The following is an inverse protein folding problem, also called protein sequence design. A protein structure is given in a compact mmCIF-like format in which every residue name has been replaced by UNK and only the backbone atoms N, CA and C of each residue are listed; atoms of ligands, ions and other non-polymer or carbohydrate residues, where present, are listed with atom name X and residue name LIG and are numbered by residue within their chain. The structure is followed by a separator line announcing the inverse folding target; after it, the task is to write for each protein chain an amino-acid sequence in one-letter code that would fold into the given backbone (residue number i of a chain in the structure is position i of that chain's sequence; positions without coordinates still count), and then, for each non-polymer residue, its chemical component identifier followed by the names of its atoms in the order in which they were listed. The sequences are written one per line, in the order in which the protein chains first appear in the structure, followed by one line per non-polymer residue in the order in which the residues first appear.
data_IF_485965445514
#
_entry.id   IF_485965445514
#
_cell.length_a   1.000
_cell.length_b   1.000
_cell.length_c   1.000
_cell.angle_alpha   90.00
_cell.angle_beta   90.00
_cell.angle_gamma   90.00
#
_symmetry.space_group_name_H-M   'P 1'
#
loop_
_entity.id
_entity.type
_entity.pdbx_description
1 polymer ?
#
# COMPACT_ATOMS: atom_id res chain seq x y z
N UNK A 1 29.34 9.15 27.83
CA UNK A 1 29.37 7.18 28.54
C UNK A 1 28.47 8.11 30.12
N UNK A 2 27.22 7.86 29.86
CA UNK A 2 26.44 7.23 31.39
C UNK A 2 25.26 6.23 30.96
N UNK A 3 25.13 5.24 31.16
CA UNK A 3 23.88 4.08 30.76
C UNK A 3 22.92 4.37 31.65
N UNK A 4 21.40 4.28 31.38
CA UNK A 4 20.34 4.32 32.19
C UNK A 4 19.85 3.35 31.69
N UNK A 5 19.77 2.71 31.88
CA UNK A 5 19.08 0.93 33.07
C UNK A 5 17.32 1.37 32.64
N UNK A 6 17.08 1.50 31.56
CA UNK A 6 16.27 -0.62 32.05
C UNK A 6 14.72 -0.22 33.50
N UNK A 7 13.75 0.19 32.74
CA UNK A 7 12.60 -0.16 33.31
C UNK A 7 11.80 -1.27 32.30
N UNK A 8 12.11 -2.70 33.07
CA UNK A 8 11.51 -3.62 32.47
C UNK A 8 10.31 -3.60 33.40
N UNK A 9 8.85 -3.29 32.63
CA UNK A 9 8.04 -3.88 32.46
C UNK A 9 7.78 -5.30 31.53
N UNK A 10 8.10 -6.52 31.77
CA UNK A 10 7.58 -7.80 31.80
C UNK A 10 6.44 -7.75 32.23
N UNK A 11 4.91 -7.76 31.54
CA UNK A 11 4.10 -8.62 31.39
C UNK A 11 3.51 -9.28 30.62
N UNK A 12 4.21 -10.35 30.23
CA UNK A 12 3.55 -11.49 29.56
C UNK A 12 3.10 -11.02 28.10
N UNK A 13 3.72 -11.20 26.83
CA UNK A 13 3.51 -11.44 25.58
C UNK A 13 4.39 -12.54 24.90
N UNK A 14 4.81 -13.28 25.66
CA UNK A 14 5.46 -15.04 24.96
C UNK A 14 4.19 -15.43 24.91
N UNK A 15 4.22 -15.65 23.64
CA UNK A 15 3.52 -16.55 22.52
C UNK A 15 2.58 -16.42 21.60
N UNK A 16 3.10 -15.79 20.20
CA UNK A 16 2.63 -15.34 18.88
C UNK A 16 3.32 -15.93 18.02
N UNK A 17 4.68 -16.50 18.28
CA UNK A 17 5.60 -17.14 16.93
C UNK A 17 4.72 -18.60 17.04
N UNK A 18 3.99 -18.94 15.92
CA UNK A 18 3.95 -20.36 16.22
C UNK A 18 2.84 -21.09 17.06
N UNK A 19 1.63 -21.55 16.76
CA UNK A 19 0.73 -22.43 17.24
C UNK A 19 -0.08 -22.47 19.00
N UNK A 20 -1.03 -22.08 18.87
CA UNK A 20 -2.20 -22.00 19.33
C UNK A 20 -3.54 -21.32 19.17
N UNK A 21 -4.68 -21.70 18.80
CA UNK A 21 -5.80 -21.67 19.05
C UNK A 21 -6.58 -20.24 18.91
N UNK A 22 -6.19 -19.36 18.14
CA UNK A 22 -6.80 -17.87 17.74
C UNK A 22 -6.97 -16.93 16.71
N UNK A 23 -6.30 -18.14 15.62
CA UNK A 23 -6.16 -17.13 14.36
C UNK A 23 -7.16 -17.59 12.95
N UNK A 24 -8.34 -17.63 13.01
CA UNK A 24 -9.00 -17.54 12.05
C UNK A 24 -8.23 -16.49 11.19
N UNK A 25 -7.09 -16.71 10.16
CA UNK A 25 -6.79 -15.50 8.93
C UNK A 25 -6.01 -16.10 8.38
N UNK A 26 -4.79 -16.31 8.68
CA UNK A 26 -3.82 -16.60 7.92
C UNK A 26 -3.87 -18.00 6.57
N UNK A 27 -4.00 -17.60 5.66
CA UNK A 27 -4.44 -18.40 4.18
C UNK A 27 -2.96 -18.16 3.41
N UNK A 28 -2.63 -19.30 2.79
CA UNK A 28 -1.60 -19.44 1.54
C UNK A 28 -1.70 -19.57 0.76
N UNK A 29 -1.67 -18.58 -0.59
CA UNK A 29 -1.97 -18.90 -1.76
C UNK A 29 -0.67 -19.60 -2.38
N UNK A 30 -0.40 -20.55 -3.23
CA UNK A 30 0.50 -21.25 -4.26
C UNK A 30 0.33 -20.30 -5.81
N UNK A 31 1.35 -19.46 -6.02
CA UNK A 31 1.41 -19.07 -7.40
C UNK A 31 2.34 -20.02 -8.05
N UNK A 32 2.27 -20.02 -8.70
CA UNK A 32 2.63 -21.47 -10.06
C UNK A 32 4.59 -21.49 -9.80
N UNK A 33 5.63 -20.16 -9.02
CA UNK A 33 6.63 -20.65 -8.96
C UNK A 33 7.13 -21.20 -7.41
N UNK A 34 6.22 -21.69 -6.68
CA UNK A 34 6.77 -22.10 -5.21
C UNK A 34 7.16 -21.14 -4.19
N UNK A 35 6.99 -20.07 -4.69
CA UNK A 35 6.84 -19.04 -3.27
C UNK A 35 5.80 -19.20 -2.91
N UNK A 36 5.69 -18.65 -1.25
CA UNK A 36 4.64 -18.98 -0.65
C UNK A 36 4.59 -17.05 0.00
N UNK A 37 2.77 -17.27 -0.94
CA UNK A 37 2.45 -15.31 -0.17
C UNK A 37 2.12 -15.92 0.80
N UNK A 38 1.92 -14.79 1.90
CA UNK A 38 1.18 -15.15 3.49
C UNK A 38 -0.18 -13.84 3.81
N UNK A 39 -0.81 -14.13 3.58
CA UNK A 39 -1.29 -12.82 3.90
C UNK A 39 -2.51 -12.85 5.24
N UNK A 40 -2.27 -12.13 6.33
CA UNK A 40 -3.64 -11.72 7.02
C UNK A 40 -4.20 -11.17 7.22
N UNK A 41 -5.59 -11.67 7.07
CA UNK A 41 -7.12 -11.27 7.38
C UNK A 41 -7.28 -10.65 8.61
N UNK A 42 -7.45 -9.56 9.08
CA UNK A 42 -7.69 -8.80 10.23
C UNK A 42 -8.80 -7.76 9.68
N UNK A 43 -9.95 -8.55 10.51
CA UNK A 43 -11.23 -8.32 9.58
C UNK A 43 -11.43 -6.48 10.24
N UNK A 44 -10.72 -5.77 11.16
CA UNK A 44 -10.66 -4.54 11.64
C UNK A 44 -9.91 -3.74 11.01
N UNK A 45 -9.07 -4.10 9.78
CA UNK A 45 -8.65 -3.16 9.19
C UNK A 45 -9.66 -3.08 7.58
N UNK A 46 -9.25 -1.80 6.98
CA UNK A 46 -10.43 -1.23 6.19
C UNK A 46 -9.39 -1.08 4.97
N UNK A 47 -10.15 -0.55 3.50
CA UNK A 47 -9.83 -0.18 2.14
C UNK A 47 -10.05 1.44 2.28
N UNK A 48 -9.09 2.23 1.92
CA UNK A 48 -9.56 3.62 0.98
C UNK A 48 -10.42 3.24 0.46
N UNK A 49 -12.04 4.36 1.19
CA UNK A 49 -12.85 3.99 0.30
C UNK A 49 -12.97 4.82 -0.71
N UNK A 50 -12.65 6.26 -0.21
CA UNK A 50 -12.86 7.36 -0.98
C UNK A 50 -11.81 7.24 -1.83
N UNK A 51 -12.38 8.02 -3.59
CA UNK A 51 -11.41 7.99 -4.70
C UNK A 51 -10.27 8.91 -4.29
N UNK A 52 -10.46 10.27 -3.55
CA UNK A 52 -9.61 11.67 -3.20
C UNK A 52 -8.96 11.25 -2.16
N UNK A 53 -8.68 10.34 -1.59
CA UNK A 53 -7.60 9.53 -1.04
C UNK A 53 -6.71 9.51 -2.03
N UNK A 54 -6.81 8.83 -3.31
CA UNK A 54 -5.47 9.14 -4.06
C UNK A 54 -5.20 10.31 -5.31
N UNK A 55 -5.42 11.29 -4.20
CA UNK A 55 -5.35 12.80 -4.73
C UNK A 55 -3.59 13.06 -4.12
N UNK A 56 -3.07 14.57 -5.24
CA UNK A 56 -1.96 15.03 -4.59
C UNK A 56 -2.50 16.37 -4.02
N UNK A 57 -2.52 16.99 -3.03
CA UNK A 57 -2.60 17.89 -2.16
C UNK A 57 -1.12 18.55 -2.24
N UNK A 58 -1.39 19.81 -1.65
CA UNK A 58 -0.33 21.17 -1.53
C UNK A 58 -1.40 21.77 -0.57
N UNK A 59 -0.27 22.15 0.72
CA UNK A 59 -1.49 23.41 1.49
C UNK A 59 -2.95 22.51 2.08
N UNK A 60 -3.15 21.55 2.00
CA UNK A 60 -4.68 20.89 2.06
C UNK A 60 -5.07 20.74 0.95
N UNK A 61 -4.98 21.37 -0.15
CA UNK A 61 -5.79 22.08 -1.19
C UNK A 61 -5.60 20.64 -2.50
N UNK A 62 -6.58 19.79 -3.02
CA UNK A 62 -6.43 18.73 -4.44
C UNK A 62 -5.64 20.14 -5.60
N UNK A 63 -4.76 19.56 -5.88
CA UNK A 63 -4.10 20.11 -7.07
C UNK A 63 -4.13 18.92 -8.44
N UNK A 64 -4.34 17.77 -7.86
CA UNK A 64 -4.27 16.59 -9.17
C UNK A 64 -4.87 14.94 -8.49
N UNK A 65 -6.17 14.64 -9.33
CA UNK A 65 -7.22 14.23 -8.83
C UNK A 65 -6.70 12.66 -9.44
N UNK A 66 -7.51 11.58 -9.31
CA UNK A 66 -7.37 10.57 -10.06
C UNK A 66 -7.73 10.55 -11.42
N UNK A 67 -8.71 11.03 -11.94
CA UNK A 67 -10.05 11.52 -13.02
C UNK A 67 -8.73 12.07 -13.98
N UNK A 68 -7.86 12.95 -13.38
CA UNK A 68 -6.65 13.79 -13.77
C UNK A 68 -5.33 13.07 -14.29
N UNK A 69 -4.84 11.80 -13.25
CA UNK A 69 -3.82 11.01 -13.99
C UNK A 69 -4.07 9.96 -15.04
N UNK A 70 -4.90 9.70 -15.42
CA UNK A 70 -5.00 9.00 -16.52
C UNK A 70 -4.92 6.97 -16.07
N UNK A 71 -4.32 6.98 -17.04
CA UNK A 71 -3.82 5.06 -16.19
C UNK A 71 -2.79 5.04 -15.98
N UNK A 72 -2.46 5.81 -15.28
CA UNK A 72 -0.81 4.98 -15.00
C UNK A 72 0.08 5.89 -13.68
N UNK A 73 -0.69 7.05 -12.80
CA UNK A 73 -0.49 6.83 -11.89
C UNK A 73 0.82 8.63 -11.72
N UNK A 74 1.33 8.84 -10.44
CA UNK A 74 2.64 10.13 -10.36
C UNK A 74 3.30 9.40 -8.86
N UNK A 75 3.90 10.18 -9.32
CA UNK A 75 5.13 9.54 -8.46
C UNK A 75 5.37 11.22 -7.88
N UNK A 76 5.80 11.49 -6.24
CA UNK A 76 6.02 12.36 -5.91
C UNK A 76 7.68 13.30 -6.41
N UNK A 77 8.56 12.57 -6.53
CA UNK A 77 9.89 12.78 -6.95
C UNK A 77 9.91 13.47 -8.41
N UNK A 78 8.52 13.18 -9.28
CA UNK A 78 8.68 13.79 -10.71
C UNK A 78 8.60 15.06 -10.59
N UNK A 79 9.08 15.95 -11.29
CA UNK A 79 8.61 17.83 -11.62
C UNK A 79 7.69 17.69 -11.89
N UNK A 80 7.22 16.88 -12.89
CA UNK A 80 5.94 17.30 -13.95
C UNK A 80 5.05 16.30 -14.09
N UNK A 81 3.43 16.50 -13.79
CA UNK A 81 2.37 15.73 -14.28
C UNK A 81 2.61 14.71 -14.93
N UNK A 82 2.63 15.22 -16.02
CA UNK A 82 2.27 15.02 -17.61
C UNK A 82 3.88 14.37 -17.93
N UNK A 83 4.82 14.09 -17.25
CA UNK A 83 5.93 12.88 -17.60
C UNK A 83 5.46 11.97 -18.32
N UNK A 84 4.36 11.36 -18.19
CA UNK A 84 4.06 9.84 -18.10
C UNK A 84 2.57 10.04 -19.47
N UNK A 85 2.77 10.95 -19.74
CA UNK A 85 1.31 11.42 -20.77
C UNK A 85 0.84 11.33 -22.09
N UNK A 86 2.18 10.46 -23.02
CA UNK A 86 2.69 9.57 -24.12
C UNK A 86 2.48 8.23 -23.60
N UNK A 87 2.39 8.00 -22.65
CA UNK A 87 2.12 6.24 -22.24
C UNK A 87 1.42 5.94 -21.53
N UNK A 88 0.79 6.94 -21.09
CA UNK A 88 -0.13 6.82 -19.47
C UNK A 88 -1.13 7.54 -19.66
N UNK A 89 -1.98 8.41 -21.07
CA UNK A 89 -2.78 8.71 -21.46
C UNK A 89 -3.42 9.42 -20.03
N UNK A 90 -2.24 10.72 -19.41
CA UNK A 90 -2.96 11.74 -18.63
C UNK A 90 -3.59 12.27 -19.76
N UNK A 91 -4.72 13.14 -18.58
CA UNK A 91 -5.80 13.76 -19.09
C UNK A 91 -5.82 14.85 -18.79
N UNK A 92 -5.08 15.28 -17.62
CA UNK A 92 -5.30 16.63 -16.74
C UNK A 92 -4.18 17.43 -17.38
N UNK A 93 -4.35 18.60 -16.66
CA UNK A 93 -3.42 19.67 -17.18
C UNK A 93 -2.07 19.62 -16.30
N UNK A 94 -1.22 19.61 -17.19
CA UNK A 94 0.33 19.51 -16.61
C UNK A 94 0.85 20.65 -15.25
N UNK A 95 1.30 19.75 -14.64
CA UNK A 95 1.00 20.63 -13.21
C UNK A 95 3.23 20.81 -13.03
N UNK A 96 3.62 21.93 -12.38
CA UNK A 96 5.19 21.80 -12.12
C UNK A 96 5.03 21.76 -10.41
N UNK A 97 5.93 20.97 -10.36
CA UNK A 97 5.81 20.00 -8.67
C UNK A 97 6.76 21.07 -7.88
N UNK A 98 8.60 21.49 -9.17
CA UNK A 98 9.56 21.45 -8.47
C UNK A 98 9.42 23.02 -7.19
N UNK A 99 9.84 22.30 -6.20
CA UNK A 99 10.30 23.22 -5.08
C UNK A 99 8.87 23.03 -4.22
N UNK A 100 7.91 22.73 -4.13
CA UNK A 100 6.58 22.78 -3.77
C UNK A 100 6.69 21.61 -2.93
N UNK A 101 5.61 22.03 -1.81
CA UNK A 101 5.49 20.57 -0.63
C UNK A 101 3.89 19.88 -1.53
N UNK A 102 4.00 18.87 -1.65
CA UNK A 102 2.95 18.09 -2.31
C UNK A 102 3.14 16.70 -1.09
N UNK A 103 1.60 16.45 -1.08
CA UNK A 103 1.73 15.46 0.20
C UNK A 103 0.34 14.56 -0.30
N UNK A 104 0.11 13.43 0.21
CA UNK A 104 -1.52 12.87 0.10
C UNK A 104 -2.35 13.36 0.48
N UNK A 105 -3.97 13.25 0.43
CA UNK A 105 -5.00 14.18 1.32
C UNK A 105 -4.75 14.24 2.92
N UNK A 106 -3.77 13.13 3.48
CA UNK A 106 -3.50 13.28 4.62
C UNK A 106 -2.27 13.40 5.11
N UNK A 107 -2.04 14.27 4.23
CA UNK A 107 -0.72 14.84 4.67
C UNK A 107 0.53 14.05 4.72
N UNK A 108 0.74 13.19 4.22
CA UNK A 108 2.26 12.15 3.95
C UNK A 108 2.75 12.27 2.83
N UNK A 109 3.84 12.93 3.01
CA UNK A 109 4.63 13.27 1.41
C UNK A 109 6.18 12.64 1.46
N UNK A 110 7.13 13.00 0.97
CA UNK A 110 8.17 12.57 0.63
C UNK A 110 9.13 13.15 2.34
N UNK A 111 10.00 12.64 3.21
CA UNK A 111 10.37 12.92 3.73
C UNK A 111 9.80 12.52 5.21
N UNK A 112 8.47 12.30 5.15
CA UNK A 112 7.50 11.54 6.08
C UNK A 112 7.92 10.18 6.84
N UNK A 113 7.69 10.09 8.45
CA UNK A 113 8.31 8.87 8.88
C UNK A 113 7.21 7.93 8.83
N UNK A 114 7.54 6.84 9.03
CA UNK A 114 6.44 5.79 8.78
C UNK A 114 4.97 5.77 10.25
N UNK A 115 6.06 6.23 11.30
CA UNK A 115 5.07 6.86 12.30
C UNK A 115 4.09 7.45 11.78
N UNK A 116 3.90 8.85 11.25
CA UNK A 116 3.38 9.76 10.67
C UNK A 116 2.08 8.87 9.91
N UNK A 117 2.70 8.17 9.05
CA UNK A 117 1.83 7.11 8.34
C UNK A 117 0.88 6.48 8.98
N UNK A 118 1.29 5.66 9.82
CA UNK A 118 0.32 4.60 10.80
C UNK A 118 -0.97 5.86 11.06
N UNK A 119 -0.47 7.03 12.04
CA UNK A 119 -0.98 7.53 12.40
C UNK A 119 -1.78 8.25 11.97
N UNK A 120 -1.90 8.57 10.41
CA UNK A 120 -2.45 9.06 9.06
C UNK A 120 -3.63 7.84 8.66
N UNK A 121 -3.19 6.33 9.18
CA UNK A 121 -3.89 5.28 8.16
C UNK A 121 -3.98 4.59 9.41
N UNK A 122 -4.71 4.69 10.67
CA UNK A 122 -4.32 3.99 11.84
C UNK A 122 -5.53 2.54 11.63
N UNK A 123 -6.28 2.81 10.39
CA UNK A 123 -6.82 1.33 10.55
C UNK A 123 -6.88 0.79 8.81
N UNK A 124 -5.95 1.37 8.10
CA UNK A 124 -6.02 0.73 6.81
C UNK A 124 -4.82 -0.47 6.18
N UNK A 125 -5.23 -1.05 5.44
CA UNK A 125 -4.73 -2.72 5.47
C UNK A 125 -3.35 -2.13 4.38
N UNK A 126 -2.41 -2.46 4.74
CA UNK A 126 -1.05 -2.49 4.63
C UNK A 126 -0.59 -3.60 3.37
N UNK A 127 -0.09 -3.92 2.42
CA UNK A 127 0.60 -4.72 1.89
C UNK A 127 2.16 -4.56 1.82
N UNK A 128 3.51 -5.45 1.85
CA UNK A 128 4.31 -5.43 1.54
C UNK A 128 5.11 -5.59 0.68
N UNK A 129 5.96 -4.92 -0.63
CA UNK A 129 6.21 -5.92 -1.32
C UNK A 129 7.94 -6.51 -1.15
N UNK A 130 8.10 -7.26 -1.50
CA UNK A 130 10.11 -7.81 -1.42
C UNK A 130 10.48 -6.60 -2.40
N UNK A 131 12.07 -6.47 -1.81
CA UNK A 131 12.72 -5.89 -2.17
C UNK A 131 13.43 -6.08 -3.64
N UNK A 132 13.97 -5.10 -4.67
CA UNK A 132 13.79 -5.54 -6.16
C UNK A 132 12.69 -5.55 -7.11
N UNK A 133 11.16 -5.49 -6.27
CA UNK A 133 10.04 -5.69 -6.73
C UNK A 133 9.70 -6.76 -7.07
N UNK A 134 8.13 -7.13 -6.86
CA UNK A 134 7.53 -8.18 -7.49
C UNK A 134 5.80 -8.09 -6.68
N UNK A 135 5.12 -9.24 -7.16
CA UNK A 135 4.46 -9.19 -6.35
C UNK A 135 4.28 -9.32 -4.94
N UNK A 136 3.59 -8.22 -3.98
CA UNK A 136 3.63 -8.58 -2.40
C UNK A 136 3.30 -9.90 -1.45
N UNK A 137 4.14 -10.17 -1.09
CA UNK A 137 4.11 -11.67 -0.60
C UNK A 137 3.72 -11.45 1.20
N UNK A 138 3.45 -9.84 1.54
CA UNK A 138 2.60 -10.09 2.37
C UNK A 138 1.75 -9.49 2.13
N UNK A 139 0.44 -9.44 2.74
CA UNK A 139 -0.87 -8.79 2.56
C UNK A 139 -1.63 -8.25 3.66
N UNK A 140 -2.26 -7.23 3.63
CA UNK A 140 -3.26 -6.99 5.08
C UNK A 140 -2.55 -6.73 6.08
N UNK A 141 -1.36 -5.79 6.32
CA UNK A 141 -0.58 -5.74 7.80
C UNK A 141 -1.42 -4.44 8.18
N UNK A 142 -1.53 -4.40 9.64
CA UNK A 142 -2.14 -4.01 10.65
C UNK A 142 -1.03 -2.56 10.96
N UNK A 143 -1.06 -1.51 11.32
CA UNK A 143 -0.07 -0.43 11.66
C UNK A 143 0.63 -0.87 12.87
N UNK A 144 -0.15 -1.51 13.58
CA UNK A 144 1.40 -2.20 14.23
C UNK A 144 2.05 -3.21 13.94
N UNK A 145 1.48 -4.04 12.97
CA UNK A 145 2.40 -4.94 12.49
C UNK A 145 3.50 -3.95 11.28
N UNK A 146 3.03 -2.85 10.65
CA UNK A 146 3.99 -2.16 9.61
C UNK A 146 5.07 -1.46 10.83
N UNK A 147 4.59 -0.77 11.94
CA UNK A 147 5.54 -0.09 12.99
C UNK A 147 6.97 -1.62 13.62
N UNK A 148 6.17 -2.73 14.15
CA UNK A 148 7.12 -3.90 14.49
C UNK A 148 8.09 -4.06 13.04
N UNK A 149 7.69 -4.18 11.93
CA UNK A 149 8.76 -4.48 10.63
C UNK A 149 9.33 -3.59 10.84
N UNK A 150 9.30 -2.24 10.68
CA UNK A 150 10.24 -0.92 10.36
C UNK A 150 11.07 -0.98 11.32
N UNK A 151 11.18 -1.70 12.87
CA UNK A 151 12.13 -1.18 14.02
C UNK A 151 12.43 -2.62 13.11
N UNK A 152 11.89 -3.94 12.84
CA UNK A 152 12.88 -5.44 13.07
C UNK A 152 13.90 -4.80 12.08
N UNK A 153 13.76 -4.43 11.00
CA UNK A 153 14.41 -4.27 9.36
C UNK A 153 14.74 -3.31 9.05
N UNK A 154 15.10 -2.20 10.09
CA UNK A 154 15.91 -1.09 10.03
C UNK A 154 16.54 -0.34 8.58
N UNK A 155 16.82 -1.72 8.66
CA UNK A 155 19.24 -1.62 8.16
C UNK A 155 18.25 -1.95 6.29
N UNK A 156 17.39 -2.10 6.30
CA UNK A 156 16.13 -2.48 4.94
C UNK A 156 15.86 -1.77 3.66
N UNK A 157 15.70 -1.60 2.84
CA UNK A 157 14.79 -0.83 1.96
C UNK A 157 13.53 -1.02 2.34
N UNK A 158 11.96 -0.98 2.54
CA UNK A 158 11.20 -1.63 2.73
C UNK A 158 10.39 -0.88 1.84
N UNK A 159 9.35 -1.71 0.70
CA UNK A 159 7.89 -1.41 0.39
C UNK A 159 6.70 -1.79 0.47
N UNK A 160 6.06 -0.87 1.15
CA UNK A 160 4.91 -0.93 1.79
C UNK A 160 3.74 -0.03 0.60
N UNK A 161 2.72 -0.83 0.32
CA UNK A 161 1.39 -0.37 -0.35
C UNK A 161 0.28 -0.52 0.36
N UNK A 162 -0.46 0.72 0.19
CA UNK A 162 -2.15 0.81 0.31
C UNK A 162 -2.64 0.67 -0.85
N UNK A 163 -3.54 -0.53 -1.22
CA UNK A 163 -4.29 -0.92 -2.28
C UNK A 163 -6.40 -0.75 -1.90
N UNK A 164 -6.62 -0.62 -3.14
CA UNK A 164 -7.73 -0.76 -3.66
C UNK A 164 -8.47 -1.24 -4.76
N UNK A 165 -8.88 -2.60 -4.18
CA UNK A 165 -9.67 -2.74 -5.95
C UNK A 165 -11.00 -2.77 -5.65
N UNK A 166 -11.83 -2.33 -6.57
CA UNK A 166 -13.30 -2.06 -6.67
C UNK A 166 -13.78 -3.10 -7.53
N UNK A 167 -14.48 -4.14 -7.56
CA UNK A 167 -15.33 -4.66 -8.47
C UNK A 167 -16.34 -4.16 -8.81
N UNK A 168 -16.60 -4.72 -10.55
CA UNK A 168 -17.66 -4.45 -11.09
C UNK A 168 -18.95 -4.23 -10.28
N UNK A 169 -19.66 -4.79 -9.74
CA UNK A 169 -20.86 -4.57 -8.37
C UNK A 169 -20.74 -3.68 -7.28
N UNK A 170 -19.23 -2.87 -7.53
CA UNK A 170 -19.31 -1.87 -6.23
C UNK A 170 -18.75 -2.60 -4.55
N UNK A 171 -18.40 -3.37 -4.86
CA UNK A 171 -17.60 -4.18 -3.24
C UNK A 171 -16.13 -3.69 -3.81
N UNK A 172 -15.45 -3.40 -2.15
CA UNK A 172 -14.22 -2.66 -2.31
C UNK A 172 -13.32 -4.21 -1.77
N UNK A 173 -12.19 -4.28 -1.85
CA UNK A 173 -11.60 -5.37 -1.35
C UNK A 173 -9.93 -5.00 -1.08
N UNK A 174 -9.71 -5.59 -0.48
CA UNK A 174 -7.83 -5.24 0.01
C UNK A 174 -7.15 -6.20 -1.09
N UNK A 175 -5.86 -5.83 -0.40
CA UNK A 175 -4.82 -6.81 -1.37
C UNK A 175 -5.36 -8.28 -0.98
N UNK A 176 -5.55 -8.85 0.25
CA UNK A 176 -5.72 -9.90 0.56
C UNK A 176 -7.29 -10.17 -0.04
N UNK A 177 -8.34 -9.65 0.10
CA UNK A 177 -9.43 -9.81 -0.68
C UNK A 177 -9.40 -10.45 -1.78
N UNK A 178 -8.32 -9.59 -2.54
CA UNK A 178 -8.44 -9.46 -4.39
C UNK A 178 -8.18 -11.41 -4.39
N UNK A 179 -6.91 -11.77 -3.47
CA UNK A 179 -7.02 -12.88 -3.64
C UNK A 179 -7.69 -13.89 -3.18
N UNK A 180 -8.61 -13.31 -1.96
CA UNK A 180 -9.71 -14.93 -1.70
C UNK A 180 -10.88 -14.65 -2.76
N UNK A 181 -10.86 -13.41 -3.46
CA UNK A 181 -11.93 -13.46 -4.69
C UNK A 181 -11.65 -14.56 -5.58
N UNK A 182 -10.17 -14.62 -5.92
CA UNK A 182 -9.76 -15.21 -7.22
C UNK A 182 -9.88 -16.78 -6.79
N UNK A 183 -9.48 -16.98 -5.44
CA UNK A 183 -9.41 -18.46 -5.20
C UNK A 183 -10.81 -18.67 -4.62
N UNK A 184 -11.99 -18.26 -4.26
CA UNK A 184 -13.35 -19.05 -4.02
C UNK A 184 -14.01 -18.75 -5.49
N UNK A 185 -13.74 -18.11 -6.54
CA UNK A 185 -14.34 -18.35 -7.62
C UNK A 185 -13.67 -19.21 -8.72
N UNK A 186 -12.46 -19.82 -7.86
CA UNK A 186 -11.55 -20.37 -8.95
C UNK A 186 -11.30 -20.31 -10.63
N UNK A 187 -11.06 -18.57 -10.15
CA UNK A 187 -10.22 -17.91 -11.41
C UNK A 187 -8.84 -18.01 -11.11
N UNK A 188 -8.09 -17.79 -12.33
CA UNK A 188 -6.66 -17.82 -12.38
C UNK A 188 -5.78 -17.17 -12.40
N UNK A 189 -5.67 -16.59 -11.41
CA UNK A 189 -5.21 -15.21 -10.68
C UNK A 189 -4.12 -14.28 -11.83
N UNK A 190 -3.01 -14.93 -12.77
CA UNK A 190 -2.42 -14.47 -13.54
C UNK A 190 -3.13 -14.29 -15.57
N UNK A 191 -4.58 -14.41 -15.50
CA UNK A 191 -5.27 -14.20 -16.31
C UNK A 191 -6.06 -13.13 -15.69
N UNK A 192 -6.91 -12.80 -14.38
CA UNK A 192 -7.23 -11.90 -13.76
C UNK A 192 -5.91 -10.73 -14.18
N UNK A 193 -4.76 -10.88 -13.61
CA UNK A 193 -3.79 -9.93 -13.43
C UNK A 193 -4.22 -9.17 -14.98
N UNK A 194 -3.82 -10.17 -16.21
CA UNK A 194 -3.70 -9.47 -17.27
C UNK A 194 -4.86 -9.04 -18.02
N UNK A 195 -6.13 -9.11 -17.25
CA UNK A 195 -7.44 -9.12 -17.63
C UNK A 195 -8.04 -7.95 -16.86
N UNK A 196 -7.83 -7.32 -16.15
CA UNK A 196 -8.62 -6.81 -14.74
C UNK A 196 -9.77 -6.15 -14.98
N UNK A 197 -9.74 -5.38 -15.95
CA UNK A 197 -10.98 -4.57 -16.62
C UNK A 197 -12.46 -5.66 -16.76
N UNK A 198 -12.05 -7.07 -16.81
CA UNK A 198 -12.89 -7.69 -17.27
C UNK A 198 -14.03 -8.23 -15.57
N UNK A 199 -12.90 -7.54 -14.54
CA UNK A 199 -13.56 -8.13 -12.96
C UNK A 199 -13.60 -6.37 -12.59
N UNK A 200 -12.94 -6.14 -12.80
CA UNK A 200 -12.57 -4.60 -11.64
C UNK A 200 -12.79 -3.51 -12.21
N UNK A 201 -13.75 -2.64 -11.77
CA UNK A 201 -14.26 -1.32 -11.75
C UNK A 201 -12.84 -0.22 -12.15
N UNK A 202 -12.35 -0.21 -10.79
CA UNK A 202 -10.97 0.12 -10.65
C UNK A 202 -10.43 -0.07 -9.73
N UNK A 203 -8.90 -0.21 -9.89
CA UNK A 203 -7.58 -0.40 -8.70
C UNK A 203 -6.75 0.97 -8.22
N UNK A 204 -6.55 1.24 -7.08
CA UNK A 204 -5.96 1.99 -7.08
C UNK A 204 -4.78 1.76 -5.92
N UNK A 205 -3.64 2.54 -6.08
CA UNK A 205 -2.54 2.20 -5.24
C UNK A 205 -1.72 3.47 -4.53
N UNK A 206 -1.67 3.36 -3.51
CA UNK A 206 -0.42 4.20 -2.84
C UNK A 206 0.65 3.31 -2.12
N UNK A 207 1.90 4.12 -3.01
CA UNK A 207 3.10 3.19 -2.47
C UNK A 207 4.16 4.07 -1.84
N UNK A 208 4.65 3.83 -0.89
CA UNK A 208 5.66 3.71 -0.08
C UNK A 208 7.66 3.23 -0.07
N UNK A 209 8.59 4.02 -0.56
CA UNK A 209 9.64 3.40 -0.46
C UNK A 209 9.84 3.93 1.79
N UNK A 210 10.28 3.07 2.11
CA UNK A 210 10.99 3.46 3.38
C UNK A 210 12.53 3.40 3.62
N UNK A 211 13.12 4.19 4.05
CA UNK A 211 14.61 3.76 4.51
C UNK A 211 14.60 4.44 6.09
N UNK A 212 15.61 3.89 6.81
CA UNK A 212 15.74 4.01 8.34
C UNK A 212 14.29 4.58 8.93
N UNK A 213 13.44 4.33 8.92
CA UNK A 213 11.79 4.76 8.82
C UNK A 213 11.53 5.28 8.28
N UNK A 214 11.93 6.60 6.98
CA UNK A 214 11.37 7.64 6.85
C UNK A 214 10.98 7.19 5.09
N UNK A 215 10.25 8.09 4.25
CA UNK A 215 9.74 8.08 2.84
C UNK A 215 10.90 8.64 2.43
N UNK A 216 11.21 7.76 1.55
CA UNK A 216 12.13 8.23 0.77
C UNK A 216 11.62 8.23 -0.89
N UNK A 217 10.68 7.30 -1.41
CA UNK A 217 9.68 7.64 -2.82
C UNK A 217 8.45 7.48 -2.12
N UNK A 218 7.59 7.89 -2.73
CA UNK A 218 5.93 7.87 -2.75
C UNK A 218 4.96 7.91 -3.82
N UNK A 219 4.16 7.01 -3.88
CA UNK A 219 3.19 6.97 -5.50
C UNK A 219 1.78 6.72 -5.43
N UNK A 220 1.00 7.17 -6.05
CA UNK A 220 -0.06 6.75 -6.69
C UNK A 220 -0.11 6.71 -8.17
N UNK A 221 -1.47 5.26 -8.11
CA UNK A 221 -0.83 4.28 -8.89
C UNK A 221 -2.35 3.91 -9.35
N UNK A 222 -3.05 4.64 -10.83
CA UNK A 222 -3.74 3.68 -11.29
C UNK A 222 -3.49 2.05 -12.22
N UNK A 223 -3.94 1.36 -11.23
CA UNK A 223 -3.63 0.08 -12.09
C UNK A 223 -3.82 -1.18 -12.72
N UNK A 224 -5.83 -0.15 -13.51
CA UNK A 224 -6.56 -0.78 -13.93
C UNK A 224 -6.19 -0.82 -15.07
N UNK A 225 -4.84 0.33 -16.30
CA UNK A 225 -4.55 0.69 -17.13
C UNK A 225 -2.84 0.20 -17.25
N UNK A 226 -2.19 -0.20 -16.40
CA UNK A 226 -1.42 -0.49 -16.27
C UNK A 226 -0.73 -1.45 -17.13
#
# INVERSE_FOLDING_TARGET
MKRILAAVTVVALCMALVGCGALSGIASVFTGNGDRDYYVTDPSLHVLEDMDEFGVYEDGKAILMPEEMGGGGFLFDEPHSGRYSEDYNYLGKEYDFRGRDITTKRGIGIGSTMEEVIEAYPDIAFSLRPDGGGTPYIFDLSPAQVEYRIRDYEDEEQYFIIQRHELKDGELLSSAGYCDYIHENGLHGGYVFANQEEYFESIWEISFTVKDGVITHIGIWDELNN
#
